data_IF_964357522703
#
_entry.id   IF_964357522703
#
_cell.length_a   1.000
_cell.length_b   1.000
_cell.length_c   1.000
_cell.angle_alpha   90.00
_cell.angle_beta   90.00
_cell.angle_gamma   90.00
#
_symmetry.space_group_name_H-M   'P 1'
#
loop_
_entity.id
_entity.type
_entity.pdbx_description
1 polymer ?
#
# COMPACT_ATOMS: atom_id res chain seq x y z
N UNK A 1 81.66 2.69 23.55
CA UNK A 1 80.83 2.12 24.56
C UNK A 1 79.87 3.18 25.15
N UNK A 2 78.76 3.43 24.75
CA UNK A 2 77.40 3.91 25.41
C UNK A 2 77.65 5.51 25.53
N UNK A 3 76.48 6.29 24.80
CA UNK A 3 75.21 7.11 25.58
C UNK A 3 74.20 7.06 24.78
N UNK A 4 73.24 6.63 24.29
CA UNK A 4 71.90 6.81 23.80
C UNK A 4 71.22 7.94 24.66
N UNK A 5 71.15 8.96 23.97
CA UNK A 5 70.27 10.02 24.66
C UNK A 5 69.14 10.12 23.95
N UNK A 6 67.96 9.44 24.92
CA UNK A 6 66.59 9.30 25.02
C UNK A 6 65.96 10.16 24.55
N UNK A 7 64.96 10.60 23.16
CA UNK A 7 64.02 11.26 22.83
C UNK A 7 62.76 11.46 23.32
N UNK A 8 62.67 11.53 24.21
CA UNK A 8 61.55 12.14 24.95
C UNK A 8 60.27 12.36 24.19
N UNK A 9 59.53 11.87 23.97
CA UNK A 9 57.99 11.54 23.67
C UNK A 9 57.25 12.74 23.20
N UNK A 10 57.49 13.44 21.69
CA UNK A 10 56.71 14.63 21.60
C UNK A 10 55.08 13.62 21.04
N UNK A 11 54.54 13.60 22.13
CA UNK A 11 52.79 13.17 21.62
C UNK A 11 52.29 14.14 20.54
N UNK A 12 51.49 13.77 19.76
CA UNK A 12 50.77 14.68 18.88
C UNK A 12 49.83 15.01 19.66
N UNK A 13 49.34 16.64 19.40
CA UNK A 13 48.57 17.16 20.04
C UNK A 13 47.19 16.55 19.05
N UNK A 14 46.04 15.87 19.58
CA UNK A 14 45.13 15.55 18.87
C UNK A 14 44.55 16.58 19.80
N UNK A 15 44.14 17.72 19.08
CA UNK A 15 43.21 18.57 19.91
C UNK A 15 41.52 18.13 19.99
N UNK A 16 40.71 18.25 20.79
CA UNK A 16 39.53 17.58 21.34
C UNK A 16 38.99 18.54 20.70
N UNK A 17 38.43 18.20 19.19
CA UNK A 17 37.98 18.90 18.62
C UNK A 17 36.50 17.93 18.27
N UNK A 18 36.06 17.55 19.55
CA UNK A 18 34.83 16.73 19.57
C UNK A 18 33.75 17.77 20.04
N UNK A 19 33.08 18.54 18.63
CA UNK A 19 32.06 19.47 18.85
C UNK A 19 30.84 18.91 19.36
N UNK A 20 30.45 19.15 20.36
CA UNK A 20 29.03 18.84 20.94
C UNK A 20 28.14 19.04 19.80
N UNK A 21 27.91 18.44 19.33
CA UNK A 21 26.89 17.98 18.16
C UNK A 21 25.68 17.80 18.45
N UNK A 22 24.90 18.59 18.70
CA UNK A 22 23.56 18.43 18.86
C UNK A 22 22.48 17.74 18.48
N UNK A 23 22.77 16.57 19.57
CA UNK A 23 21.64 15.84 20.30
C UNK A 23 19.96 16.43 20.26
N UNK A 24 19.44 16.91 19.33
CA UNK A 24 18.27 17.33 19.73
C UNK A 24 17.96 18.54 18.75
N UNK A 25 17.94 18.39 17.58
CA UNK A 25 17.51 19.47 16.67
C UNK A 25 16.08 19.28 16.07
N UNK A 26 14.97 20.83 16.20
CA UNK A 26 13.60 20.25 15.92
C UNK A 26 13.39 20.31 14.38
N UNK A 27 14.60 19.88 13.57
CA UNK A 27 14.84 19.78 12.13
C UNK A 27 13.87 18.49 11.77
N UNK A 28 14.31 17.28 12.80
CA UNK A 28 13.81 15.98 11.96
C UNK A 28 12.21 15.98 12.06
N UNK A 29 11.51 16.69 12.67
CA UNK A 29 10.24 16.82 12.60
C UNK A 29 9.72 18.12 11.25
N UNK A 30 10.39 18.72 11.22
CA UNK A 30 10.58 19.40 10.04
C UNK A 30 10.94 18.63 8.55
N UNK A 31 11.51 18.01 8.71
CA UNK A 31 12.04 17.00 7.62
C UNK A 31 10.82 15.93 7.10
N UNK A 32 10.86 15.66 8.42
CA UNK A 32 9.26 14.50 8.26
C UNK A 32 8.16 15.23 7.52
N UNK A 33 7.77 16.66 8.33
CA UNK A 33 7.07 16.91 8.05
C UNK A 33 6.85 16.87 6.04
N UNK A 34 8.09 17.66 5.80
CA UNK A 34 7.95 18.26 4.49
C UNK A 34 8.46 16.87 3.76
N UNK A 35 9.04 15.97 4.20
CA UNK A 35 8.96 14.44 3.51
C UNK A 35 7.08 14.07 2.93
N UNK A 36 6.43 14.15 4.45
CA UNK A 36 5.18 13.85 4.44
C UNK A 36 4.35 14.48 3.72
N UNK A 37 4.64 15.98 3.59
CA UNK A 37 3.73 16.52 2.55
C UNK A 37 4.36 16.68 1.38
N UNK A 38 5.07 15.65 0.75
CA UNK A 38 5.27 15.38 -1.02
C UNK A 38 3.74 14.71 -0.60
N UNK A 39 3.19 14.93 -2.22
CA UNK A 39 1.87 14.89 -2.58
C UNK A 39 1.75 13.17 -2.66
N UNK A 40 2.77 12.99 -3.56
CA UNK A 40 2.76 11.26 -3.96
C UNK A 40 2.71 10.18 -2.32
N UNK A 41 3.12 11.04 -1.37
CA UNK A 41 3.75 10.03 0.03
C UNK A 41 1.73 10.28 0.47
N UNK A 42 1.18 11.57 0.58
CA UNK A 42 0.10 11.37 0.97
C UNK A 42 -0.85 10.58 0.14
N UNK A 43 -1.05 10.67 -1.04
CA UNK A 43 -2.00 10.20 -2.18
C UNK A 43 -1.77 8.56 -1.63
N UNK A 44 -0.62 7.77 -1.42
CA UNK A 44 -0.45 6.51 -1.32
C UNK A 44 -1.03 5.81 -0.05
N UNK A 45 -0.38 7.21 1.28
CA UNK A 45 -1.06 6.75 2.40
C UNK A 45 -2.99 6.74 2.52
N UNK A 46 -3.24 7.67 1.96
CA UNK A 46 -4.84 7.81 1.75
C UNK A 46 -5.50 6.77 1.30
N UNK A 47 -4.67 5.89 -0.21
CA UNK A 47 -5.00 5.26 -0.80
C UNK A 47 -4.90 3.79 -0.24
N UNK A 48 -4.08 3.71 0.73
CA UNK A 48 -3.62 2.27 1.64
C UNK A 48 -4.75 2.20 2.58
N UNK A 49 -4.83 3.06 3.70
CA UNK A 49 -5.96 3.65 4.33
C UNK A 49 -7.16 3.00 4.01
N UNK A 50 -7.77 3.59 2.87
CA UNK A 50 -9.13 3.48 2.60
C UNK A 50 -9.13 2.16 1.98
N UNK A 51 -8.25 1.64 1.22
CA UNK A 51 -8.14 0.50 1.24
C UNK A 51 -8.20 -0.59 1.86
N UNK A 52 -7.79 -0.51 2.98
CA UNK A 52 -7.90 -1.38 4.13
C UNK A 52 -9.29 -0.80 5.60
N UNK A 53 -10.07 0.47 5.35
CA UNK A 53 -11.02 0.70 5.57
C UNK A 53 -12.31 -0.14 4.83
N UNK A 54 -12.32 -0.24 3.37
CA UNK A 54 -13.17 -0.74 2.45
C UNK A 54 -12.99 -2.60 2.73
N UNK A 55 -12.19 -3.35 2.85
CA UNK A 55 -11.59 -4.44 3.42
C UNK A 55 -12.28 -5.21 4.41
N UNK A 56 -12.06 -4.28 5.29
CA UNK A 56 -13.15 -4.62 6.87
C UNK A 56 -15.10 -4.54 6.10
N UNK A 57 -15.58 -3.34 5.60
CA UNK A 57 -16.77 -3.14 5.19
C UNK A 57 -17.29 -4.44 4.20
N UNK A 58 -16.70 -4.75 3.42
CA UNK A 58 -16.68 -6.10 2.49
C UNK A 58 -16.90 -7.58 3.47
N UNK A 59 -15.80 -7.39 3.96
CA UNK A 59 -15.52 -8.89 5.28
C UNK A 59 -16.61 -8.55 5.46
N UNK A 60 -17.53 -7.60 6.68
CA UNK A 60 -18.23 -7.33 7.49
C UNK A 60 -19.67 -8.00 6.83
N UNK A 61 -19.96 -7.27 5.64
CA UNK A 61 -20.92 -7.93 4.25
C UNK A 61 -20.87 -8.98 4.41
N UNK A 62 -19.81 -9.90 4.21
CA UNK A 62 -19.99 -11.55 3.97
C UNK A 62 -20.02 -11.90 5.07
N UNK A 63 -19.36 -11.75 6.26
CA UNK A 63 -19.63 -12.61 7.32
C UNK A 63 -21.34 -12.03 8.08
N UNK A 64 -21.87 -10.87 7.69
CA UNK A 64 -22.96 -10.94 8.59
C UNK A 64 -24.11 -10.90 7.91
N UNK A 65 -23.91 -11.24 6.12
CA UNK A 65 -25.53 -11.39 5.47
C UNK A 65 -25.20 -12.38 4.80
N UNK A 66 -24.05 -12.87 4.47
CA UNK A 66 -24.07 -14.08 3.38
C UNK A 66 -23.63 -15.51 4.06
N UNK A 67 -22.87 -15.62 5.01
CA UNK A 67 -22.56 -16.49 5.73
C UNK A 67 -23.91 -16.63 6.54
N UNK A 68 -24.71 -16.06 7.26
CA UNK A 68 -26.02 -16.67 7.47
C UNK A 68 -27.07 -17.05 6.70
N UNK A 69 -27.22 -16.45 5.33
CA UNK A 69 -27.62 -17.23 4.41
C UNK A 69 -26.93 -18.66 3.79
N UNK A 70 -25.93 -18.80 3.71
CA UNK A 70 -25.30 -19.89 3.45
C UNK A 70 -25.36 -20.71 4.46
N UNK A 71 -25.26 -20.90 5.89
CA UNK A 71 -25.87 -21.08 6.90
C UNK A 71 -26.95 -21.74 6.95
N UNK A 72 -28.08 -21.11 6.63
CA UNK A 72 -29.59 -21.45 6.34
C UNK A 72 -29.76 -22.16 5.32
N UNK A 73 -28.68 -22.73 4.54
CA UNK A 73 -29.25 -23.28 3.16
C UNK A 73 -28.25 -25.03 3.23
N UNK A 74 -27.33 -24.65 4.45
CA UNK A 74 -25.91 -25.82 3.99
C UNK A 74 -26.56 -26.29 5.92
N UNK A 75 -27.02 -25.69 6.74
CA UNK A 75 -27.46 -26.76 8.03
C UNK A 75 -26.01 -25.78 9.23
N UNK A 76 -24.93 -25.39 8.67
CA UNK A 76 -23.61 -25.18 9.77
C UNK A 76 -23.72 -23.24 9.31
N UNK A 77 -23.39 -22.67 10.41
CA UNK A 77 -23.56 -21.23 10.39
C UNK A 77 -21.31 -21.15 9.78
N UNK A 78 -20.78 -21.64 10.00
CA UNK A 78 -19.52 -21.39 8.91
C UNK A 78 -18.98 -23.20 8.38
N UNK A 79 -18.57 -23.06 7.28
CA UNK A 79 -17.84 -24.23 6.42
C UNK A 79 -16.90 -24.51 7.38
N UNK A 80 -16.45 -24.18 8.34
CA UNK A 80 -14.88 -24.14 8.65
C UNK A 80 -15.70 -25.32 10.13
N UNK A 81 -16.32 -25.95 10.30
CA UNK A 81 -16.86 -27.10 11.45
C UNK A 81 -17.55 -28.24 10.67
N UNK A 82 -18.36 -28.08 9.26
CA UNK A 82 -18.68 -28.62 8.34
C UNK A 82 -17.63 -29.70 8.00
N UNK A 83 -16.43 -29.28 8.09
CA UNK A 83 -15.40 -30.39 7.40
C UNK A 83 -14.11 -30.32 8.40
N UNK A 84 -14.71 -30.47 9.87
CA UNK A 84 -13.26 -30.72 10.69
C UNK A 84 -13.26 -31.92 11.32
N UNK A 85 -12.05 -33.05 10.45
CA UNK A 85 -11.88 -34.32 11.07
C UNK A 85 -10.81 -34.24 12.13
N UNK A 86 -11.03 -34.41 12.88
CA UNK A 86 -10.31 -34.97 14.30
C UNK A 86 -9.46 -36.29 13.76
N UNK A 87 -8.24 -35.78 13.65
CA UNK A 87 -7.06 -36.96 13.25
C UNK A 87 -6.35 -37.87 14.61
N UNK A 88 -6.37 -37.17 15.36
CA UNK A 88 -6.37 -37.65 16.71
C UNK A 88 -6.52 -37.28 18.04
N UNK A 89 -7.77 -37.98 18.29
CA UNK A 89 -7.63 -37.09 20.04
C UNK A 89 -6.91 -37.74 20.81
N UNK A 90 -5.50 -36.45 21.65
CA UNK A 90 -4.60 -36.85 22.55
C UNK A 90 -4.00 -36.03 23.71
N UNK A 91 -4.73 -36.33 25.12
CA UNK A 91 -4.33 -35.94 26.33
C UNK A 91 -3.42 -34.78 26.13
N UNK A 92 -2.19 -34.42 25.02
CA UNK A 92 -1.21 -33.58 24.95
C UNK A 92 -1.46 -32.54 23.81
N UNK A 93 -2.89 -32.71 23.12
CA UNK A 93 -3.59 -31.99 22.41
C UNK A 93 -4.09 -32.15 21.28
N UNK A 94 -4.98 -32.09 20.51
CA UNK A 94 -5.72 -32.37 19.42
C UNK A 94 -5.46 -31.73 17.92
N UNK A 95 -4.91 -32.64 17.20
CA UNK A 95 -4.35 -32.62 16.16
C UNK A 95 -5.83 -32.34 14.74
N UNK A 96 -6.04 -31.09 15.02
CA UNK A 96 -7.35 -31.12 13.90
C UNK A 96 -7.03 -30.34 12.42
N UNK A 97 -7.40 -31.60 11.65
CA UNK A 97 -7.16 -31.17 10.09
C UNK A 97 -8.25 -30.02 9.83
N UNK A 98 -8.65 -28.86 9.57
CA UNK A 98 -9.70 -27.97 9.28
C UNK A 98 -9.60 -27.71 7.76
N UNK A 99 -10.01 -28.97 7.12
CA UNK A 99 -10.12 -28.66 5.61
C UNK A 99 -11.48 -27.34 5.44
N UNK A 100 -12.24 -27.66 5.75
CA UNK A 100 -13.20 -26.76 6.30
C UNK A 100 -12.70 -25.21 6.31
N UNK A 101 -11.86 -25.02 7.04
CA UNK A 101 -11.84 -23.63 7.45
C UNK A 101 -10.78 -23.10 5.92
N UNK A 102 -9.95 -23.80 5.36
CA UNK A 102 -9.79 -23.78 4.24
C UNK A 102 -10.53 -23.07 2.85
N UNK A 103 -11.93 -24.18 3.15
CA UNK A 103 -12.89 -23.81 1.89
C UNK A 103 -13.03 -22.79 2.38
N UNK A 104 -13.62 -22.66 3.65
CA UNK A 104 -14.10 -21.28 3.65
C UNK A 104 -13.36 -20.15 3.90
N UNK A 105 -12.22 -19.94 3.81
CA UNK A 105 -11.23 -18.84 3.30
C UNK A 105 -11.32 -18.77 1.82
N UNK A 106 -11.78 -20.31 1.07
CA UNK A 106 -11.82 -19.76 -0.36
C UNK A 106 -12.82 -18.96 -0.70
N UNK A 107 -13.99 -19.28 -0.43
CA UNK A 107 -15.12 -19.11 -0.50
C UNK A 107 -15.47 -17.84 -0.16
N UNK A 108 -15.06 -17.06 1.09
CA UNK A 108 -14.58 -15.53 0.89
C UNK A 108 -14.01 -14.85 0.24
N UNK A 109 -12.53 -15.10 -0.36
CA UNK A 109 -12.38 -14.78 -1.39
C UNK A 109 -12.79 -14.62 -2.80
N UNK A 110 -13.60 -15.52 -3.00
CA UNK A 110 -14.35 -14.95 -3.80
C UNK A 110 -15.37 -14.22 -3.90
N UNK A 111 -16.07 -14.52 -2.38
CA UNK A 111 -16.97 -13.08 -2.48
C UNK A 111 -17.00 -12.13 -2.32
N UNK A 112 -15.77 -11.39 -1.87
CA UNK A 112 -15.15 -10.37 -1.72
C UNK A 112 -14.70 -10.30 -2.98
N UNK A 113 -13.50 -10.95 -3.80
CA UNK A 113 -13.37 -10.26 -5.30
C UNK A 113 -14.27 -10.35 -5.90
N UNK A 114 -15.55 -11.04 -6.00
CA UNK A 114 -17.00 -10.67 -6.75
C UNK A 114 -17.37 -9.18 -6.43
N UNK A 115 -17.44 -8.82 -5.24
CA UNK A 115 -18.28 -7.70 -4.74
C UNK A 115 -17.66 -6.43 -5.21
N UNK A 116 -16.00 -6.60 -5.15
CA UNK A 116 -15.25 -5.30 -5.31
C UNK A 116 -15.35 -5.57 -7.01
N UNK A 117 -15.49 -6.72 -7.79
CA UNK A 117 -15.81 -6.42 -8.89
C UNK A 117 -17.13 -5.40 -9.36
N UNK A 118 -18.45 -5.92 -8.55
CA UNK A 118 -19.63 -5.49 -9.12
C UNK A 118 -19.02 -4.10 -8.75
N UNK A 119 -18.21 -3.27 -7.84
CA UNK A 119 -17.81 -2.03 -7.03
C UNK A 119 -17.84 -1.39 -8.63
N UNK A 120 -16.57 -2.07 -8.64
CA UNK A 120 -15.46 -1.24 -10.37
C UNK A 120 -16.42 -1.55 -11.17
N UNK A 121 -16.95 -2.69 -11.88
CA UNK A 121 -17.70 -2.53 -12.86
C UNK A 121 -18.73 -1.03 -12.66
N UNK A 122 -19.41 -1.01 -11.45
CA UNK A 122 -20.83 0.05 -11.44
C UNK A 122 -19.84 1.49 -11.30
N UNK A 123 -18.75 1.72 -10.90
CA UNK A 123 -17.95 3.00 -11.33
C UNK A 123 -17.53 2.88 -12.27
N UNK A 124 -17.17 2.05 -13.09
CA UNK A 124 -16.33 2.56 -14.54
C UNK A 124 -18.13 3.21 -15.36
N UNK A 125 -18.94 2.10 -15.20
CA UNK A 125 -20.33 2.34 -15.93
C UNK A 125 -20.69 3.90 -15.19
N UNK A 126 -20.85 4.13 -14.21
CA UNK A 126 -21.24 5.80 -13.65
C UNK A 126 -20.00 6.78 -14.01
N UNK A 127 -18.60 6.52 -14.42
CA UNK A 127 -17.77 7.63 -15.19
C UNK A 127 -18.20 7.22 -17.26
N UNK A 128 -18.70 6.25 -17.51
CA UNK A 128 -18.80 5.97 -18.77
C UNK A 128 -20.35 6.66 -19.23
N UNK A 129 -21.33 7.06 -17.99
CA UNK A 129 -22.38 8.35 -18.05
C UNK A 129 -21.87 9.56 -17.50
N UNK A 130 -21.11 9.88 -16.60
CA UNK A 130 -20.21 10.93 -17.14
C UNK A 130 -20.06 11.50 -18.04
N UNK A 131 -19.14 10.68 -18.59
CA UNK A 131 -18.51 10.92 -19.90
C UNK A 131 -19.45 11.14 -20.90
N UNK A 132 -20.64 10.42 -21.08
CA UNK A 132 -21.65 10.77 -22.28
C UNK A 132 -22.95 11.92 -21.86
N UNK A 133 -22.40 12.27 -20.97
CA UNK A 133 -23.63 13.77 -20.60
C UNK A 133 -22.79 14.84 -20.76
N UNK A 134 -21.67 14.84 -20.62
CA UNK A 134 -21.18 16.41 -21.09
C UNK A 134 -20.67 16.35 -22.78
N UNK A 135 -21.32 17.12 -23.16
CA UNK A 135 -21.18 17.63 -24.42
C UNK A 135 -19.61 17.80 -24.39
N UNK A 136 -18.65 16.88 -25.83
CA UNK A 136 -17.19 16.62 -25.82
C UNK A 136 -16.38 17.81 -25.61
N UNK A 137 -16.03 17.91 -24.37
CA UNK A 137 -15.23 19.38 -24.00
C UNK A 137 -13.74 18.08 -23.44
N UNK A 138 -13.47 17.84 -24.72
CA UNK A 138 -11.90 17.43 -24.79
C UNK A 138 -11.12 16.43 -23.36
N UNK A 139 -11.47 15.53 -23.55
CA UNK A 139 -10.64 14.58 -22.86
C UNK A 139 -9.80 14.04 -23.91
N UNK A 140 -9.45 14.78 -24.58
CA UNK A 140 -7.78 14.91 -25.28
C UNK A 140 -6.86 15.10 -24.13
N UNK A 141 -6.34 14.02 -23.56
CA UNK A 141 -5.50 14.50 -22.25
C UNK A 141 -4.96 16.09 -23.04
N UNK A 142 -5.43 17.00 -21.57
CA UNK A 142 -4.74 18.53 -21.81
C UNK A 142 -3.19 18.41 -21.69
N UNK A 143 -2.83 18.59 -22.82
CA UNK A 143 -1.47 18.20 -23.62
C UNK A 143 -0.74 18.69 -22.36
N UNK A 144 0.35 17.54 -21.34
CA UNK A 144 1.33 18.33 -20.50
C UNK A 144 1.68 19.51 -21.05
N UNK A 145 2.05 20.64 -20.03
CA UNK A 145 2.99 21.92 -20.39
C UNK A 145 4.50 21.64 -21.14
N UNK A 146 5.00 20.04 -21.20
CA UNK A 146 5.63 19.32 -21.78
C UNK A 146 5.50 18.84 -22.89
N UNK A 147 3.82 18.16 -23.78
CA UNK A 147 3.62 17.73 -24.57
C UNK A 147 3.02 19.12 -25.86
N UNK A 148 3.05 19.72 -24.99
CA UNK A 148 2.84 21.28 -25.67
C UNK A 148 4.03 22.08 -25.99
N UNK A 149 5.16 22.17 -25.48
CA UNK A 149 6.34 22.53 -25.69
C UNK A 149 7.07 21.31 -26.74
N UNK A 150 6.84 20.48 -26.89
CA UNK A 150 7.11 19.32 -27.76
C UNK A 150 6.59 19.34 -28.77
N UNK A 151 5.35 19.53 -28.82
CA UNK A 151 4.84 19.92 -30.09
C UNK A 151 5.35 21.62 -30.88
N UNK A 152 5.64 22.56 -30.29
CA UNK A 152 5.87 23.68 -30.20
C UNK A 152 7.38 23.36 -30.85
N UNK A 153 8.65 22.91 -30.48
CA UNK A 153 9.54 22.42 -31.05
C UNK A 153 9.60 21.76 -32.03
N UNK A 154 8.42 20.33 -32.53
CA UNK A 154 8.70 19.91 -33.65
C UNK A 154 8.05 21.22 -34.48
N UNK A 155 7.10 21.88 -34.55
CA UNK A 155 7.14 22.91 -35.43
C UNK A 155 8.21 23.83 -36.01
N UNK A 156 8.35 23.81 -34.80
CA UNK A 156 9.49 25.00 -35.37
C UNK A 156 10.93 24.41 -35.71
N UNK A 157 11.11 22.95 -35.70
CA UNK A 157 12.11 22.24 -36.53
C UNK A 157 11.47 22.28 -37.80
N UNK A 158 10.27 21.10 -37.71
CA UNK A 158 9.84 21.57 -39.34
C UNK A 158 9.91 22.38 -39.96
N UNK A 159 9.98 23.75 -39.83
CA UNK A 159 9.51 25.54 -39.97
C UNK A 159 11.32 25.49 -40.62
N UNK A 160 12.37 24.93 -39.82
CA UNK A 160 13.40 25.47 -40.22
C UNK A 160 14.33 23.87 -41.04
N UNK A 161 13.75 23.28 -41.29
CA UNK A 161 14.29 22.33 -42.32
C UNK A 161 13.69 22.52 -43.70
N UNK A 162 12.67 23.36 -43.36
CA UNK A 162 12.52 24.48 -44.96
C UNK A 162 13.14 25.64 -45.36
#
# INVERSE_FOLDING_TARGET
MTSYGTDAGRRPDVGDHVGAGTWGSPHVLQDLKKFLMRGNVVDLAVAVVIGAAFGLVVSSFVDNIINPIVATIFGEPDLSEVAAITLRESDEGDAVLRIGAFVQQILDFVIIGTALFFVVQAFQKLQERRANQEVPAEETPTPTDEALLLSEIRDLLKSQQR
#
